data_IF_098895974577
#
_entry.id   IF_098895974577
#
_cell.length_a   1.000
_cell.length_b   1.000
_cell.length_c   1.000
_cell.angle_alpha   90.00
_cell.angle_beta   90.00
_cell.angle_gamma   90.00
#
_symmetry.space_group_name_H-M   'P 1'
#
loop_
_entity.id
_entity.type
_entity.pdbx_description
1 polymer ?
#
# COMPACT_ATOMS: atom_id res chain seq x y z
N UNK A 1 8.02 -22.65 4.64
CA UNK A 1 8.73 -21.77 4.96
C UNK A 1 9.72 -20.81 5.11
N UNK A 2 10.58 -21.48 4.29
CA UNK A 2 11.85 -20.73 4.76
C UNK A 2 12.62 -20.05 2.92
N UNK A 3 11.76 -19.96 2.21
CA UNK A 3 12.56 -19.39 0.88
C UNK A 3 11.76 -17.98 0.75
N UNK A 4 10.90 -17.54 1.28
CA UNK A 4 10.27 -15.82 1.02
C UNK A 4 11.03 -15.22 2.05
N UNK A 5 11.41 -15.41 3.10
CA UNK A 5 12.75 -15.19 4.08
C UNK A 5 14.58 -14.41 3.56
N UNK A 6 14.46 -15.93 2.72
CA UNK A 6 15.82 -15.42 2.24
C UNK A 6 15.46 -14.11 0.97
N UNK A 7 14.60 -14.22 -0.09
CA UNK A 7 14.29 -13.52 -1.17
C UNK A 7 14.18 -11.83 -0.15
N UNK A 8 13.75 -11.41 1.03
CA UNK A 8 13.80 -10.75 1.86
C UNK A 8 15.13 -9.81 2.61
N UNK A 9 15.99 -10.80 2.26
CA UNK A 9 17.09 -10.52 2.60
C UNK A 9 18.48 -9.86 2.37
N UNK A 10 18.24 -10.30 0.25
CA UNK A 10 19.52 -9.60 -0.55
C UNK A 10 19.20 -8.39 -0.89
N UNK A 11 17.69 -7.71 -1.14
CA UNK A 11 17.26 -6.70 -1.97
C UNK A 11 17.17 -5.02 -1.17
N UNK A 12 17.59 -4.69 -0.90
CA UNK A 12 17.98 -3.45 0.12
C UNK A 12 18.25 -2.33 -1.90
N UNK A 13 18.99 -2.98 -2.21
CA UNK A 13 19.14 -2.33 -3.51
C UNK A 13 18.34 -1.67 -4.65
N UNK A 14 16.74 -1.95 -4.33
CA UNK A 14 15.56 -1.40 -5.46
C UNK A 14 15.43 0.34 -4.98
N UNK A 15 15.27 -0.13 -3.41
CA UNK A 15 14.90 1.25 -2.90
C UNK A 15 16.33 2.43 -3.58
N UNK A 16 17.58 1.58 -3.28
CA UNK A 16 18.89 2.73 -3.81
C UNK A 16 18.77 2.70 -4.98
N UNK A 17 18.19 2.18 -6.11
CA UNK A 17 18.63 2.33 -7.64
C UNK A 17 18.10 3.32 -7.92
N UNK A 18 16.33 3.61 -7.43
CA UNK A 18 16.05 4.68 -7.70
C UNK A 18 16.47 5.83 -7.32
N UNK A 19 17.05 5.80 -5.78
CA UNK A 19 17.86 7.12 -5.30
C UNK A 19 18.80 7.58 -6.09
N UNK A 20 19.52 6.50 -6.94
CA UNK A 20 20.91 6.65 -6.90
C UNK A 20 20.96 7.72 -8.13
N UNK A 21 20.15 8.17 -9.26
CA UNK A 21 20.15 9.23 -9.78
C UNK A 21 20.25 10.69 -9.06
N UNK A 22 19.52 10.84 -8.01
CA UNK A 22 18.99 12.05 -7.59
C UNK A 22 20.94 11.87 -6.64
N UNK A 23 20.78 11.32 -5.71
CA UNK A 23 22.23 10.53 -5.15
C UNK A 23 23.02 11.07 -5.77
N UNK A 24 23.51 10.50 -6.78
CA UNK A 24 24.61 11.04 -7.34
C UNK A 24 24.82 12.41 -8.13
N UNK A 25 23.23 12.95 -8.47
CA UNK A 25 23.84 14.44 -8.75
C UNK A 25 24.03 15.04 -7.15
N UNK A 26 23.45 14.75 -6.10
CA UNK A 26 23.94 15.05 -4.89
C UNK A 26 25.56 15.32 -4.95
N UNK A 27 25.77 13.92 -5.12
CA UNK A 27 27.33 13.54 -4.93
C UNK A 27 28.24 14.34 -5.65
N UNK A 28 28.06 14.96 -7.21
CA UNK A 28 28.65 15.27 -8.03
C UNK A 28 28.56 16.98 -7.71
N UNK A 29 27.26 17.46 -7.46
CA UNK A 29 27.08 18.83 -6.46
C UNK A 29 28.42 19.11 -5.49
N UNK A 30 28.61 18.07 -4.49
CA UNK A 30 29.32 18.15 -3.51
C UNK A 30 30.35 18.36 -3.85
N UNK A 31 30.74 17.04 -4.73
CA UNK A 31 32.56 17.24 -4.85
C UNK A 31 32.96 18.38 -6.17
N UNK A 32 32.17 19.16 -7.13
CA UNK A 32 32.26 20.17 -7.48
C UNK A 32 32.30 21.52 -6.60
N UNK A 33 31.69 21.33 -5.50
CA UNK A 33 31.98 22.29 -4.29
C UNK A 33 32.82 22.15 -3.58
N UNK A 34 33.29 21.41 -3.27
CA UNK A 34 35.15 21.02 -2.64
C UNK A 34 36.05 21.19 -3.56
N UNK A 35 36.19 21.01 -4.63
CA UNK A 35 37.14 21.22 -6.20
C UNK A 35 36.81 22.39 -5.65
N UNK A 36 35.96 23.27 -6.29
CA UNK A 36 35.84 24.96 -6.39
C UNK A 36 36.91 25.30 -4.88
N UNK A 37 36.20 24.92 -3.70
CA UNK A 37 37.08 25.66 -3.10
C UNK A 37 38.47 24.97 -2.36
N UNK A 38 39.06 23.93 -2.90
CA UNK A 38 40.27 23.24 -2.78
C UNK A 38 41.03 24.19 -4.33
N UNK A 39 40.57 24.24 -5.18
CA UNK A 39 41.61 24.42 -6.70
C UNK A 39 41.20 26.41 -6.78
N UNK A 40 40.15 26.79 -6.37
CA UNK A 40 40.25 28.04 -7.27
C UNK A 40 39.56 29.74 -6.46
N UNK A 41 39.72 29.16 -5.03
CA UNK A 41 39.35 30.25 -4.16
C UNK A 41 40.76 31.17 -4.26
N UNK A 42 40.46 32.34 -4.56
CA UNK A 42 41.72 32.97 -4.70
C UNK A 42 41.92 33.63 -3.63
N UNK A 43 43.15 33.54 -2.96
CA UNK A 43 44.01 33.79 -1.71
C UNK A 43 44.10 35.08 -2.11
N UNK A 44 43.60 35.96 -0.83
CA UNK A 44 43.40 37.45 -0.86
C UNK A 44 44.02 37.89 -0.63
N UNK A 45 44.78 38.60 -1.89
CA UNK A 45 45.99 39.36 -2.04
C UNK A 45 44.66 41.07 -1.93
N UNK A 46 44.95 41.47 -1.78
CA UNK A 46 44.51 43.43 -0.97
C UNK A 46 44.73 44.02 -1.99
N UNK A 47 43.56 44.66 -2.88
CA UNK A 47 43.53 45.57 -3.68
C UNK A 47 42.32 46.19 -4.45
N UNK A 48 42.08 47.30 -4.36
CA UNK A 48 41.10 47.85 -4.57
C UNK A 48 40.36 47.34 -5.96
N UNK A 49 38.96 46.34 -6.00
CA UNK A 49 37.49 46.51 -7.28
C UNK A 49 38.14 44.93 -7.09
N UNK A 50 36.96 44.56 -7.28
CA UNK A 50 36.46 42.82 -7.35
C UNK A 50 36.74 42.75 -9.24
N UNK A 51 37.92 42.64 -9.35
CA UNK A 51 38.66 42.07 -10.83
C UNK A 51 37.33 41.37 -11.63
N UNK A 52 36.86 40.85 -12.92
CA UNK A 52 36.38 40.41 -13.71
C UNK A 52 35.88 38.77 -13.31
N UNK A 53 37.61 38.92 -13.08
CA UNK A 53 37.85 37.26 -12.85
C UNK A 53 36.55 37.03 -11.13
N UNK A 54 36.89 37.96 -10.25
CA UNK A 54 35.93 37.72 -9.02
C UNK A 54 35.17 37.49 -8.81
N UNK A 55 34.44 38.56 -9.79
CA UNK A 55 32.76 38.98 -10.15
C UNK A 55 32.20 36.99 -10.43
N UNK A 56 33.38 37.00 -11.74
CA UNK A 56 32.66 34.99 -12.32
C UNK A 56 32.96 34.79 -11.56
N UNK A 57 33.58 34.03 -10.22
CA UNK A 57 34.30 33.05 -9.65
C UNK A 57 33.19 33.21 -8.76
N UNK A 58 32.76 34.38 -8.15
CA UNK A 58 31.87 34.33 -7.28
C UNK A 58 30.63 33.88 -8.16
N UNK A 59 30.08 34.53 -9.49
CA UNK A 59 28.48 33.72 -10.35
C UNK A 59 28.60 32.56 -10.39
N UNK A 60 30.31 31.91 -10.60
CA UNK A 60 29.79 30.27 -10.69
C UNK A 60 29.53 29.17 -9.14
N UNK A 61 30.23 29.85 -8.04
CA UNK A 61 30.31 29.65 -6.71
C UNK A 61 28.47 29.75 -6.70
N UNK A 62 27.45 30.75 -6.50
CA UNK A 62 26.65 30.62 -5.90
C UNK A 62 25.61 29.74 -6.80
N UNK A 63 25.78 29.70 -8.26
CA UNK A 63 25.02 28.24 -9.04
C UNK A 63 25.32 27.29 -8.74
N UNK A 64 26.76 26.62 -8.38
CA UNK A 64 26.73 25.41 -7.66
C UNK A 64 26.13 25.25 -6.77
N UNK A 65 26.18 26.79 -5.46
CA UNK A 65 25.73 26.26 -4.17
C UNK A 65 24.09 25.78 -5.00
N UNK A 66 23.50 26.58 -5.04
CA UNK A 66 21.98 26.64 -5.53
C UNK A 66 21.57 25.24 -6.16
N UNK A 67 22.36 24.89 -7.44
CA UNK A 67 22.06 23.30 -7.78
C UNK A 67 22.56 22.82 -6.75
N UNK A 68 23.40 22.41 -5.39
CA UNK A 68 23.79 21.66 -4.52
C UNK A 68 22.45 21.56 -4.03
N UNK A 69 21.79 23.16 -3.55
CA UNK A 69 20.79 22.86 -2.33
C UNK A 69 19.26 22.36 -3.07
N UNK A 70 19.24 22.69 -4.89
CA UNK A 70 18.17 21.98 -5.46
C UNK A 70 18.33 20.45 -5.29
N UNK A 71 19.37 20.22 -5.60
CA UNK A 71 19.49 18.59 -5.65
C UNK A 71 19.17 18.03 -4.70
N UNK A 72 19.55 18.49 -3.18
CA UNK A 72 19.11 17.69 -1.73
C UNK A 72 17.84 17.53 -1.84
N UNK A 73 16.94 18.87 -2.33
CA UNK A 73 15.39 18.94 -2.11
C UNK A 73 14.76 18.15 -2.94
N UNK A 74 15.40 18.07 -4.26
CA UNK A 74 14.89 17.05 -5.24
C UNK A 74 15.17 15.54 -4.83
N UNK A 75 15.80 14.95 -3.75
CA UNK A 75 16.46 13.79 -3.38
C UNK A 75 15.30 13.77 -2.23
N UNK A 76 14.78 14.80 -1.79
CA UNK A 76 14.00 14.48 -0.26
C UNK A 76 12.52 14.31 -0.84
N UNK A 77 12.46 15.55 -1.87
CA UNK A 77 10.95 15.28 -2.37
C UNK A 77 10.70 13.75 -3.10
N UNK A 78 11.99 12.81 -3.18
CA UNK A 78 11.64 11.77 -4.38
C UNK A 78 11.79 10.67 -3.45
N UNK A 79 12.46 10.94 -2.04
CA UNK A 79 12.49 9.95 -0.89
C UNK A 79 10.87 10.01 -0.43
N UNK A 80 10.18 10.95 -0.24
CA UNK A 80 8.94 11.06 0.43
C UNK A 80 7.90 10.36 -0.62
N UNK A 81 8.36 10.82 -2.15
CA UNK A 81 7.23 10.56 -2.82
C UNK A 81 6.68 8.88 -2.76
N UNK A 82 8.51 8.66 -3.08
CA UNK A 82 8.78 6.82 -2.79
C UNK A 82 7.95 6.79 -1.40
N UNK A 83 7.86 7.07 -0.35
CA UNK A 83 7.69 6.67 0.90
C UNK A 83 6.06 6.38 0.77
N UNK A 84 5.74 7.40 0.31
CA UNK A 84 4.16 7.42 0.78
C UNK A 84 3.37 6.42 -0.97
N UNK A 85 4.23 6.76 -1.92
CA UNK A 85 3.49 6.06 -3.14
C UNK A 85 3.42 4.44 -2.40
N UNK A 86 4.84 4.17 -2.14
CA UNK A 86 4.78 2.87 -0.93
C UNK A 86 3.91 2.53 0.09
N UNK A 87 3.49 3.55 1.17
CA UNK A 87 2.46 2.95 1.99
C UNK A 87 1.60 3.02 1.08
N UNK A 88 0.88 3.72 0.73
CA UNK A 88 -0.24 3.83 -0.18
C UNK A 88 -0.81 2.37 -1.30
N UNK A 89 0.26 2.10 -1.50
CA UNK A 89 -0.02 1.03 -2.79
C UNK A 89 -0.09 -0.32 -2.14
N UNK A 90 0.51 -0.38 -1.40
CA UNK A 90 0.98 -1.74 -0.22
C UNK A 90 -0.40 -1.70 0.59
N UNK A 91 -0.65 -0.68 1.01
CA UNK A 91 -1.93 -0.89 2.21
C UNK A 91 -2.98 -1.17 1.38
N UNK A 92 -3.17 0.07 0.19
CA UNK A 92 -4.83 -0.12 -0.24
C UNK A 92 -4.81 -0.74 -1.05
N UNK A 93 -3.63 -1.24 -1.98
CA UNK A 93 -4.05 -2.20 -3.00
C UNK A 93 -3.30 -3.15 -3.04
N UNK A 94 -2.58 -4.52 -2.43
CA UNK A 94 -1.99 -4.98 -1.57
C UNK A 94 -3.49 -6.13 -1.49
N UNK A 95 -4.29 -5.47 -0.39
CA UNK A 95 -5.03 -6.33 0.16
C UNK A 95 -6.13 -6.88 -1.03
N UNK A 96 -6.72 -6.17 -1.43
CA UNK A 96 -7.60 -5.80 -2.84
C UNK A 96 -7.30 -6.73 -3.74
N UNK A 97 -5.89 -6.89 -4.78
CA UNK A 97 -5.27 -7.61 -5.25
C UNK A 97 -5.37 -8.98 -4.67
N UNK A 98 -4.71 -9.30 -3.31
CA UNK A 98 -5.09 -10.49 -3.03
C UNK A 98 -6.28 -11.26 -2.92
N UNK A 99 -7.88 -10.23 -2.56
CA UNK A 99 -8.87 -10.98 -2.82
C UNK A 99 -8.97 -11.14 -4.26
N UNK A 100 -8.67 -10.07 -5.19
CA UNK A 100 -9.12 -10.47 -6.65
C UNK A 100 -8.71 -11.86 -6.89
N UNK A 101 -6.82 -12.07 -7.01
CA UNK A 101 -5.95 -13.19 -6.92
C UNK A 101 -7.15 -14.22 -6.31
N UNK A 102 -7.72 -14.76 -5.25
CA UNK A 102 -8.53 -15.69 -4.40
C UNK A 102 -9.75 -15.72 -5.04
N UNK A 103 -10.57 -14.64 -5.64
CA UNK A 103 -11.87 -14.92 -6.51
C UNK A 103 -11.21 -15.60 -7.99
N UNK A 104 -10.05 -15.23 -8.66
CA UNK A 104 -9.77 -15.58 -10.14
C UNK A 104 -9.00 -17.67 -9.45
N UNK A 105 -8.12 -17.44 -8.65
CA UNK A 105 -8.25 -19.11 -8.35
C UNK A 105 -9.49 -19.99 -8.58
N UNK A 106 -9.80 -19.27 -6.88
CA UNK A 106 -11.11 -20.23 -6.94
C UNK A 106 -12.04 -20.02 -8.41
N UNK A 107 -12.41 -19.29 -9.10
CA UNK A 107 -12.83 -19.56 -10.55
C UNK A 107 -12.73 -20.75 -11.23
N UNK A 108 -10.92 -20.43 -11.71
CA UNK A 108 -10.18 -21.54 -12.17
C UNK A 108 -10.08 -22.46 -11.86
N UNK A 109 -9.78 -22.41 -10.41
CA UNK A 109 -9.91 -24.42 -9.84
C UNK A 109 -11.73 -24.92 -9.87
N UNK A 110 -12.83 -24.18 -10.07
CA UNK A 110 -14.42 -24.13 -10.13
C UNK A 110 -14.30 -24.87 -12.28
N UNK A 111 -13.64 -24.33 -13.25
CA UNK A 111 -13.99 -24.67 -14.48
C UNK A 111 -12.95 -26.20 -14.79
N UNK A 112 -11.67 -26.12 -13.84
CA UNK A 112 -10.76 -27.34 -14.13
C UNK A 112 -11.81 -28.25 -13.31
N UNK A 113 -11.07 -29.32 -14.02
CA UNK A 113 -11.41 -30.96 -13.40
C UNK A 113 -11.39 -31.12 -11.59
N UNK A 114 -11.71 -32.36 -11.21
CA UNK A 114 -11.92 -32.80 -10.00
C UNK A 114 -10.56 -32.92 -9.40
N UNK A 115 -9.76 -32.58 -8.21
CA UNK A 115 -8.44 -32.74 -7.94
C UNK A 115 -8.67 -34.21 -7.72
N UNK A 116 -9.69 -34.89 -7.25
CA UNK A 116 -9.14 -36.39 -7.73
C UNK A 116 -8.87 -37.06 -8.78
N UNK A 117 -9.07 -36.75 -9.70
CA UNK A 117 -8.01 -37.15 -11.58
C UNK A 117 -6.65 -36.97 -11.41
N UNK A 118 -6.93 -38.09 -12.07
CA UNK A 118 -4.83 -38.42 -11.96
C UNK A 118 -4.62 -37.04 -13.29
N UNK A 119 -3.57 -36.47 -12.89
CA UNK A 119 -2.96 -35.19 -13.45
C UNK A 119 -3.73 -33.96 -13.24
N UNK A 120 -4.89 -33.62 -12.73
CA UNK A 120 -5.49 -32.28 -12.40
C UNK A 120 -5.13 -31.83 -11.87
N UNK A 121 -4.29 -31.88 -10.21
CA UNK A 121 -2.89 -30.67 -9.87
C UNK A 121 -2.33 -30.52 -10.74
N UNK A 122 -1.80 -31.59 -11.78
CA UNK A 122 -0.57 -30.43 -12.78
C UNK A 122 -1.32 -29.47 -13.57
N UNK A 123 -2.09 -29.98 -14.16
CA UNK A 123 -3.43 -29.08 -14.87
C UNK A 123 -3.99 -27.74 -14.69
N UNK A 124 -4.53 -28.01 -13.12
CA UNK A 124 -4.96 -26.69 -12.23
C UNK A 124 -3.46 -25.71 -11.62
N UNK A 125 -2.37 -26.45 -11.59
CA UNK A 125 -1.33 -25.70 -11.46
C UNK A 125 -0.68 -24.92 -12.98
N UNK A 126 -0.98 -25.20 -14.12
CA UNK A 126 -0.57 -24.96 -14.96
C UNK A 126 -1.53 -23.89 -15.36
N UNK A 127 -2.71 -23.92 -15.28
CA UNK A 127 -3.77 -22.61 -15.77
C UNK A 127 -3.63 -22.09 -14.76
N UNK A 128 -3.63 -22.20 -13.52
CA UNK A 128 -3.41 -20.98 -11.77
C UNK A 128 -2.75 -20.18 -12.40
N UNK A 129 -1.26 -20.56 -12.63
CA UNK A 129 0.29 -20.06 -13.22
C UNK A 129 -0.40 -19.12 -13.84
N UNK A 130 -0.86 -19.57 -15.24
CA UNK A 130 -0.91 -18.55 -16.13
C UNK A 130 -1.84 -17.27 -15.90
N UNK A 131 -3.54 -17.78 -15.42
CA UNK A 131 -4.12 -16.71 -15.15
C UNK A 131 -3.60 -15.75 -13.84
N UNK A 132 -3.35 -16.17 -13.07
CA UNK A 132 -2.60 -15.53 -11.70
C UNK A 132 -1.73 -14.39 -12.42
N UNK A 133 -0.70 -15.14 -13.98
CA UNK A 133 0.54 -14.31 -14.55
C UNK A 133 -0.51 -13.41 -15.34
N UNK A 134 -1.71 -13.83 -15.63
CA UNK A 134 -2.31 -12.75 -16.79
C UNK A 134 -2.85 -11.43 -16.18
N UNK A 135 -3.84 -11.77 -14.55
CA UNK A 135 -3.87 -10.85 -13.64
C UNK A 135 -2.92 -10.32 -12.82
N UNK A 136 -2.21 -11.02 -12.57
CA UNK A 136 -1.13 -9.75 -12.07
C UNK A 136 -0.24 -8.86 -13.13
N UNK A 137 -0.49 -9.16 -14.73
CA UNK A 137 0.21 -8.55 -15.40
C UNK A 137 -1.22 -7.69 -15.51
N UNK A 138 -2.45 -7.19 -15.60
CA UNK A 138 -3.11 -6.35 -16.11
C UNK A 138 -2.86 -5.18 -14.62
N UNK A 139 -2.95 -6.13 -13.36
CA UNK A 139 -2.43 -5.33 -12.51
C UNK A 139 -1.19 -4.42 -12.61
N UNK A 140 -0.20 -5.25 -12.46
CA UNK A 140 1.11 -4.58 -12.66
C UNK A 140 1.71 -3.68 -14.07
N UNK A 141 0.63 -3.43 -15.04
CA UNK A 141 0.90 -2.39 -16.04
C UNK A 141 0.17 -1.02 -15.01
N UNK A 142 -0.85 -1.92 -14.86
CA UNK A 142 -1.05 -0.15 -14.63
C UNK A 142 -0.45 0.22 -12.74
N UNK A 143 0.50 -0.97 -11.86
CA UNK A 143 0.90 -0.38 -11.20
C UNK A 143 2.43 0.23 -11.37
N UNK A 144 3.16 -0.25 -12.18
CA UNK A 144 4.50 -0.51 -13.02
C UNK A 144 4.52 1.21 -13.48
N UNK A 145 3.15 1.59 -14.46
CA UNK A 145 2.45 3.15 -14.78
C UNK A 145 2.65 3.77 -13.46
N UNK A 146 2.33 3.25 -12.24
CA UNK A 146 1.88 4.37 -11.38
C UNK A 146 3.40 4.51 -10.45
N UNK A 147 4.22 3.77 -10.31
CA UNK A 147 5.71 3.49 -10.10
C UNK A 147 6.47 4.69 -11.24
N UNK A 148 6.56 4.46 -11.85
CA UNK A 148 6.75 5.54 -13.13
C UNK A 148 6.26 6.40 -12.93
N UNK A 149 5.29 7.30 -12.82
CA UNK A 149 4.76 8.48 -13.06
C UNK A 149 5.02 9.71 -12.29
N UNK A 150 5.99 8.86 -10.65
CA UNK A 150 6.62 10.11 -9.95
C UNK A 150 8.41 9.82 -10.41
N UNK A 151 9.03 9.01 -11.12
CA UNK A 151 10.12 8.40 -11.73
C UNK A 151 11.09 7.75 -12.52
N UNK A 152 10.40 8.60 -13.46
CA UNK A 152 10.06 8.09 -14.67
C UNK A 152 11.65 7.71 -15.76
N UNK A 153 12.16 8.15 -15.07
CA UNK A 153 13.83 8.17 -15.44
C UNK A 153 14.40 6.77 -15.16
N UNK A 154 13.58 6.31 -13.83
CA UNK A 154 15.01 5.41 -13.06
C UNK A 154 14.15 3.60 -13.46
N UNK A 155 12.87 3.68 -14.00
CA UNK A 155 12.40 2.33 -14.30
C UNK A 155 13.10 2.04 -15.72
N UNK A 156 13.13 3.03 -16.75
CA UNK A 156 13.85 2.68 -17.58
C UNK A 156 15.14 1.70 -17.90
N UNK A 157 15.87 2.35 -16.92
CA UNK A 157 17.38 2.10 -16.63
C UNK A 157 17.52 0.64 -15.84
N UNK A 158 16.60 0.27 -15.11
CA UNK A 158 16.79 -0.81 -13.99
C UNK A 158 16.22 -2.43 -14.88
N UNK A 159 15.50 -1.99 -16.40
CA UNK A 159 15.32 -3.04 -17.08
C UNK A 159 16.41 -3.66 -17.98
N UNK A 160 17.01 -3.06 -17.60
CA UNK A 160 18.29 -4.17 -18.48
C UNK A 160 19.27 -4.68 -18.20
N UNK A 161 18.97 -4.75 -16.65
CA UNK A 161 19.61 -6.23 -16.40
C UNK A 161 19.22 -7.64 -15.54
N UNK A 162 19.83 -8.36 -16.28
CA UNK A 162 19.41 -9.86 -15.54
C UNK A 162 18.32 -11.06 -14.81
N UNK A 163 17.44 -10.80 -15.50
CA UNK A 163 16.99 -11.70 -15.51
C UNK A 163 16.85 -13.04 -14.08
N UNK A 164 16.04 -13.52 -13.30
CA UNK A 164 16.27 -14.64 -12.74
C UNK A 164 14.77 -14.81 -11.94
N UNK A 165 14.16 -15.97 -12.77
CA UNK A 165 13.20 -16.86 -12.69
C UNK A 165 12.82 -16.86 -10.97
N UNK A 166 11.95 -16.36 -10.15
CA UNK A 166 11.22 -17.02 -9.12
C UNK A 166 10.36 -17.75 -9.03
N UNK A 167 10.24 -18.35 -8.36
CA UNK A 167 8.58 -19.41 -8.96
C UNK A 167 8.53 -18.91 -7.02
N UNK A 168 6.89 -18.40 -7.20
CA UNK A 168 6.28 -17.95 -5.91
C UNK A 168 4.89 -18.95 -5.97
N UNK A 169 4.92 -19.77 -4.97
CA UNK A 169 3.64 -20.15 -4.40
C UNK A 169 2.65 -19.00 -3.92
N UNK A 170 1.51 -19.35 -4.89
CA UNK A 170 0.24 -18.20 -4.39
C UNK A 170 -0.32 -18.80 -3.52
N UNK A 171 -0.62 -19.91 -3.53
CA UNK A 171 -1.04 -20.72 -1.51
C UNK A 171 -0.71 -20.48 -1.00
N UNK A 172 0.68 -19.98 -0.45
CA UNK A 172 0.81 -19.59 0.37
C UNK A 172 1.00 -18.11 0.90
N UNK A 173 0.94 -17.27 -0.28
CA UNK A 173 1.05 -16.17 -0.77
C UNK A 173 -0.87 -15.76 -0.02
N UNK A 174 -1.82 -16.42 -0.89
CA UNK A 174 -3.12 -16.33 -0.02
C UNK A 174 -3.01 -16.18 1.53
N UNK A 175 -2.72 -17.67 1.98
CA UNK A 175 -2.58 -17.96 3.65
C UNK A 175 -2.14 -16.79 4.45
N UNK A 176 -1.00 -16.12 4.63
CA UNK A 176 -0.14 -14.86 5.12
C UNK A 176 -1.77 -13.75 5.15
N UNK A 177 -1.99 -13.36 6.33
CA UNK A 177 -2.39 -11.81 6.60
C UNK A 177 -1.79 -10.79 6.15
N UNK A 178 -2.57 -9.62 5.16
CA UNK A 178 -2.01 -8.60 4.57
C UNK A 178 -0.79 -7.82 6.17
N UNK A 179 -1.48 -8.05 7.07
CA UNK A 179 -0.57 -7.24 8.35
C UNK A 179 0.24 -8.08 8.90
N UNK A 180 0.46 -9.58 8.41
CA UNK A 180 2.15 -9.99 8.77
C UNK A 180 3.25 -9.54 7.66
N UNK A 181 3.17 -9.21 6.42
CA UNK A 181 3.70 -8.71 5.48
C UNK A 181 4.25 -7.08 5.84
N UNK A 182 5.95 -7.13 5.69
CA UNK A 182 6.34 -6.16 6.36
C UNK A 182 6.40 -4.66 5.15
N UNK A 183 6.40 -3.74 5.23
CA UNK A 183 6.19 -2.62 4.22
C UNK A 183 7.05 -3.24 2.54
N UNK A 184 8.04 -2.97 3.09
CA UNK A 184 9.01 -3.53 2.23
C UNK A 184 9.13 -5.31 0.90
N UNK A 185 8.05 -5.60 2.61
CA UNK A 185 7.91 -7.02 1.66
C UNK A 185 6.43 -7.02 0.59
N UNK A 186 6.22 -6.38 1.00
CA UNK A 186 4.72 -6.11 0.21
C UNK A 186 4.89 -5.34 -1.17
N UNK A 187 5.97 -4.34 -1.28
CA UNK A 187 7.10 -4.04 -2.47
C UNK A 187 7.60 -4.85 -3.51
N UNK A 188 8.26 -5.96 -2.44
CA UNK A 188 9.00 -6.70 -3.46
C UNK A 188 8.41 -8.11 -3.83
N UNK A 189 7.12 -8.09 -3.38
CA UNK A 189 6.27 -9.22 -4.06
C UNK A 189 5.24 -8.78 -5.06
N UNK A 190 4.95 -7.39 -4.83
CA UNK A 190 4.65 -6.61 -6.49
C UNK A 190 5.35 -6.75 -6.94
N UNK A 191 6.92 -6.68 -7.08
CA UNK A 191 8.07 -6.88 -8.10
C UNK A 191 8.35 -7.92 -8.22
N UNK A 192 8.18 -8.70 -7.18
CA UNK A 192 8.65 -10.26 -7.81
C UNK A 192 7.31 -10.56 -8.91
N UNK A 193 6.64 -10.12 -8.25
CA UNK A 193 5.05 -10.66 -9.11
C UNK A 193 5.15 -10.14 -10.90
N UNK A 194 6.27 -8.86 -10.53
CA UNK A 194 6.12 -7.75 -11.61
C UNK A 194 7.57 -8.56 -12.58
N UNK A 195 8.60 -9.38 -12.02
CA UNK A 195 9.10 -9.47 -13.08
C UNK A 195 9.10 -11.22 -13.48
N UNK A 196 8.59 -12.17 -12.69
CA UNK A 196 7.74 -13.14 -13.24
C UNK A 196 6.85 -13.10 -14.29
N UNK A 197 5.96 -11.87 -14.36
CA UNK A 197 4.61 -12.07 -15.32
C UNK A 197 5.25 -11.28 -16.66
N UNK A 198 6.58 -11.12 -16.45
CA UNK A 198 7.24 -10.00 -17.44
C UNK A 198 8.08 -11.61 -19.14
N UNK A 199 7.78 -12.55 -18.28
CA UNK A 199 8.45 -13.76 -18.87
C UNK A 199 8.14 -14.99 -19.63
N UNK A 200 6.63 -14.80 -19.22
CA UNK A 200 5.06 -15.57 -19.82
C UNK A 200 4.69 -14.90 -21.26
N UNK A 201 5.08 -13.64 -21.80
CA UNK A 201 4.89 -13.20 -22.87
C UNK A 201 4.76 -13.81 -24.39
N UNK A 202 5.18 -14.98 -24.37
CA UNK A 202 4.85 -15.61 -25.64
C UNK A 202 4.22 -17.15 -25.44
N UNK A 203 3.19 -16.93 -25.43
CA UNK A 203 1.56 -17.61 -25.74
C UNK A 203 0.33 -17.49 -25.26
N UNK A 204 0.03 -16.86 -25.92
CA UNK A 204 -1.90 -17.33 -26.19
C UNK A 204 -2.87 -17.37 -25.11
N UNK A 205 -4.01 -16.74 -25.72
CA UNK A 205 -5.54 -17.53 -25.11
C UNK A 205 -5.96 -17.42 -23.82
N UNK A 206 -5.71 -16.22 -22.88
CA UNK A 206 -7.32 -16.56 -21.78
C UNK A 206 -7.68 -14.78 -21.83
N UNK A 207 -8.52 -14.47 -23.12
CA UNK A 207 -9.37 -13.90 -22.81
C UNK A 207 -10.94 -14.26 -21.66
N UNK A 208 -10.54 -13.20 -20.58
CA UNK A 208 -11.97 -14.14 -19.50
C UNK A 208 -12.46 -12.62 -19.40
N UNK A 209 -13.71 -12.68 -20.12
CA UNK A 209 -14.88 -11.97 -19.26
C UNK A 209 -14.54 -9.99 -19.44
N UNK A 210 -15.11 -9.76 -20.94
CA UNK A 210 -15.08 -7.88 -21.42
C UNK A 210 -16.31 -7.58 -21.11
N UNK A 211 -17.38 -8.84 -20.39
CA UNK A 211 -18.86 -8.42 -20.23
C UNK A 211 -19.75 -8.94 -19.42
N UNK A 212 -20.51 -8.08 -18.24
CA UNK A 212 -21.27 -8.57 -17.42
C UNK A 212 -22.06 -10.08 -17.96
N UNK A 213 -22.54 -10.24 -19.29
CA UNK A 213 -23.47 -11.40 -19.86
C UNK A 213 -22.04 -12.17 -19.86
N UNK A 214 -21.03 -11.95 -20.07
CA UNK A 214 -20.20 -13.34 -20.21
C UNK A 214 -19.76 -14.24 -19.25
N UNK A 215 -19.84 -13.35 -17.95
CA UNK A 215 -19.84 -13.11 -16.38
C UNK A 215 -21.34 -14.11 -16.10
N UNK A 216 -22.01 -13.80 -16.43
CA UNK A 216 -23.81 -14.72 -15.70
C UNK A 216 -23.18 -16.10 -16.88
N UNK A 217 -23.03 -16.23 -18.04
CA UNK A 217 -22.81 -17.21 -18.84
C UNK A 217 -21.63 -18.45 -18.55
N UNK A 218 -20.48 -18.04 -18.04
CA UNK A 218 -19.83 -18.45 -17.21
C UNK A 218 -20.16 -19.20 -16.07
N UNK A 219 -20.76 -18.67 -15.48
CA UNK A 219 -21.36 -18.56 -13.93
C UNK A 219 -22.38 -20.04 -14.15
N UNK A 220 -23.28 -19.55 -15.23
CA UNK A 220 -24.25 -21.10 -15.53
C UNK A 220 -23.50 -22.43 -15.86
N UNK A 221 -22.58 -22.23 -16.30
CA UNK A 221 -21.76 -23.71 -17.46
C UNK A 221 -20.79 -23.49 -15.93
N UNK A 222 -20.59 -23.25 -15.24
CA UNK A 222 -19.95 -23.55 -13.75
C UNK A 222 -20.68 -24.77 -12.77
N UNK A 223 -22.10 -23.41 -13.02
CA UNK A 223 -22.38 -24.22 -11.83
C UNK A 223 -23.02 -25.48 -12.47
N UNK A 224 -23.69 -25.18 -13.61
CA UNK A 224 -24.41 -26.75 -14.30
C UNK A 224 -23.29 -27.88 -14.21
N UNK A 225 -22.15 -28.01 -14.21
CA UNK A 225 -21.00 -28.60 -13.82
C UNK A 225 -21.19 -29.10 -12.66
N UNK A 226 -20.92 -28.77 -11.70
CA UNK A 226 -20.53 -28.95 -10.16
C UNK A 226 -22.48 -28.97 -9.57
N UNK A 227 -23.05 -28.15 -9.66
CA UNK A 227 -24.16 -28.58 -9.32
C UNK A 227 -24.78 -30.40 -9.18
N UNK A 228 -25.57 -30.43 -8.28
CA UNK A 228 -26.20 -31.89 -8.14
C UNK A 228 -27.48 -31.65 -8.75
N UNK A 229 -27.55 -32.56 -9.93
CA UNK A 229 -28.96 -32.85 -10.55
C UNK A 229 -29.90 -34.52 -9.84
N UNK A 230 -30.28 -33.92 -8.04
CA UNK A 230 -31.43 -34.90 -7.87
C UNK A 230 -31.72 -34.32 -7.11
N UNK A 231 -33.15 -33.64 -6.77
CA UNK A 231 -34.61 -33.86 -6.65
C UNK A 231 -36.00 -33.85 -7.07
N UNK A 232 -36.86 -34.98 -6.36
CA UNK A 232 -38.16 -34.43 -7.38
C UNK A 232 -38.80 -32.75 -7.82
N UNK A 233 -37.84 -32.07 -7.61
CA UNK A 233 -38.83 -30.32 -7.64
C UNK A 233 -37.75 -29.84 -8.38
N UNK A 234 -36.87 -29.98 -9.12
CA UNK A 234 -36.00 -29.52 -10.48
C UNK A 234 -35.25 -28.64 -10.15
N UNK A 235 -34.63 -28.47 -8.72
CA UNK A 235 -34.07 -26.91 -8.07
C UNK A 235 -32.92 -27.64 -8.25
N UNK A 236 -31.67 -27.34 -8.93
CA UNK A 236 -30.34 -27.77 -8.95
C UNK A 236 -29.72 -26.59 -7.69
N UNK A 237 -28.67 -27.22 -6.85
CA UNK A 237 -28.02 -26.53 -5.81
C UNK A 237 -26.55 -26.94 -5.76
N UNK A 238 -25.51 -26.54 -4.96
CA UNK A 238 -24.37 -26.89 -4.84
C UNK A 238 -24.32 -26.84 -3.67
N UNK A 239 -23.55 -27.72 -2.93
CA UNK A 239 -23.30 -28.19 -0.85
C UNK A 239 -21.94 -27.78 -1.20
N UNK A 240 -21.26 -27.56 0.49
CA UNK A 240 -19.94 -27.72 0.55
C UNK A 240 -19.38 -28.80 0.03
N UNK A 241 -19.41 -30.51 0.27
CA UNK A 241 -19.00 -30.80 -0.21
C UNK A 241 -19.00 -31.29 -1.81
N UNK A 242 -19.54 -30.39 -2.53
CA UNK A 242 -19.23 -30.52 -3.98
C UNK A 242 -17.95 -29.98 -4.31
N UNK A 243 -17.95 -29.14 -3.21
CA UNK A 243 -16.91 -27.44 -3.93
C UNK A 243 -15.35 -28.21 -3.22
N UNK A 244 -15.69 -29.31 -2.33
CA UNK A 244 -14.26 -29.67 -1.67
C UNK A 244 -13.84 -30.76 -3.03
N UNK A 245 -14.23 -31.43 -4.21
CA UNK A 245 -13.89 -31.65 -4.82
C UNK A 245 -12.70 -31.03 -6.11
N UNK A 246 -12.79 -29.77 -5.53
CA UNK A 246 -12.59 -28.58 -6.71
C UNK A 246 -11.65 -27.99 -5.66
N UNK A 247 -12.01 -27.44 -4.67
CA UNK A 247 -11.18 -26.94 -3.23
C UNK A 247 -10.62 -27.18 -2.38
N UNK A 248 -9.49 -26.82 -2.11
CA UNK A 248 -9.03 -26.91 -0.78
C UNK A 248 -9.75 -26.50 0.61
N UNK A 249 -9.97 -27.54 1.65
CA UNK A 249 -10.43 -26.71 2.70
C UNK A 249 -10.05 -24.88 3.36
N UNK A 250 -9.16 -24.58 2.75
CA UNK A 250 -8.52 -23.30 3.00
C UNK A 250 -9.10 -22.28 2.18
N UNK A 251 -9.46 -22.91 1.62
CA UNK A 251 -9.60 -21.95 0.26
C UNK A 251 -11.09 -21.61 -0.29
N UNK A 252 -11.84 -22.83 0.31
CA UNK A 252 -13.49 -23.16 0.80
C UNK A 252 -13.34 -21.98 1.80
N UNK A 253 -13.00 -22.12 2.40
CA UNK A 253 -12.94 -20.92 3.78
C UNK A 253 -12.65 -19.31 3.60
N UNK A 254 -12.08 -19.10 2.46
CA UNK A 254 -12.03 -17.82 2.00
C UNK A 254 -13.37 -17.71 1.22
N UNK A 255 -13.30 -18.61 0.84
CA UNK A 255 -14.62 -18.47 -0.80
C UNK A 255 -16.22 -18.53 0.04
N UNK A 256 -16.19 -18.90 1.14
CA UNK A 256 -17.72 -19.49 1.53
C UNK A 256 -18.22 -17.75 2.64
N UNK A 257 -17.62 -16.92 2.77
CA UNK A 257 -18.11 -15.63 3.08
C UNK A 257 -18.16 -15.12 1.96
N UNK A 258 -17.34 -15.41 0.87
CA UNK A 258 -17.95 -14.14 -0.23
C UNK A 258 -19.31 -14.71 -1.00
N UNK A 259 -20.22 -16.00 -0.57
CA UNK A 259 -21.11 -16.41 -1.55
C UNK A 259 -22.81 -16.39 -0.66
N UNK A 260 -23.22 -15.94 -0.97
CA UNK A 260 -25.05 -15.78 -0.29
C UNK A 260 -25.16 -16.97 -0.55
N UNK A 261 -25.43 -17.56 0.94
CA UNK A 261 -25.76 -18.92 1.51
C UNK A 261 -27.54 -19.03 1.66
N UNK A 262 -27.72 -19.95 1.04
CA UNK A 262 -29.29 -19.95 1.42
C UNK A 262 -29.85 -20.34 2.86
N UNK A 263 -30.63 -20.23 3.49
CA UNK A 263 -30.84 -21.14 4.92
C UNK A 263 -31.12 -22.39 5.18
N UNK A 264 -30.62 -23.10 4.17
CA UNK A 264 -30.06 -24.54 4.77
C UNK A 264 -28.56 -24.57 4.31
N UNK A 265 -27.83 -23.33 4.57
CA UNK A 265 -26.81 -23.05 4.04
C UNK A 265 -26.57 -23.60 2.07
N UNK A 266 -27.12 -24.03 1.48
CA UNK A 266 -26.73 -24.08 -0.09
C UNK A 266 -26.32 -23.46 -0.74
N UNK A 267 -25.74 -23.20 -1.95
CA UNK A 267 -25.31 -22.26 -2.84
C UNK A 267 -26.53 -22.76 -4.23
N UNK A 268 -27.63 -21.35 -4.32
CA UNK A 268 -27.98 -21.45 -5.66
C UNK A 268 -27.48 -20.76 -6.83
N UNK A 269 -28.26 -21.21 -8.25
CA UNK A 269 -28.03 -20.77 -9.28
C UNK A 269 -27.86 -19.24 -9.63
N UNK A 270 -28.45 -18.57 -8.72
CA UNK A 270 -29.02 -17.19 -8.36
C UNK A 270 -27.74 -16.32 -7.99
N UNK A 271 -27.70 -17.22 -6.71
CA UNK A 271 -26.49 -16.58 -5.93
C UNK A 271 -24.93 -16.78 -6.02
N UNK A 272 -24.89 -17.60 -7.05
CA UNK A 272 -23.59 -18.02 -7.64
C UNK A 272 -23.49 -17.39 -8.51
N UNK A 273 -24.37 -16.75 -9.62
CA UNK A 273 -24.31 -16.10 -10.26
C UNK A 273 -24.41 -14.22 -10.10
N UNK A 274 -24.88 -14.25 -9.48
CA UNK A 274 -24.78 -12.85 -7.98
C UNK A 274 -22.76 -12.79 -7.66
N UNK A 275 -22.74 -13.40 -6.87
CA UNK A 275 -20.81 -13.98 -7.01
C UNK A 275 -19.91 -13.31 -7.89
N UNK A 276 -20.63 -14.45 -8.87
CA UNK A 276 -19.81 -14.08 -10.42
C UNK A 276 -19.69 -12.51 -10.95
N UNK A 277 -20.63 -11.93 -10.78
CA UNK A 277 -20.57 -10.42 -11.53
C UNK A 277 -20.04 -9.81 -10.16
N UNK A 278 -20.45 -9.86 -8.73
CA UNK A 278 -20.02 -8.94 -8.34
C UNK A 278 -17.99 -9.23 -8.08
N UNK A 279 -17.56 -10.31 -8.49
CA UNK A 279 -16.46 -10.30 -8.87
C UNK A 279 -15.75 -10.13 -9.71
N UNK A 280 -16.16 -10.13 -11.02
CA UNK A 280 -15.92 -9.31 -12.24
C UNK A 280 -16.00 -7.69 -11.69
N UNK A 281 -17.07 -7.26 -11.02
CA UNK A 281 -17.71 -5.94 -11.30
C UNK A 281 -16.13 -5.35 -10.29
N UNK A 282 -15.87 -6.08 -9.01
CA UNK A 282 -14.39 -5.56 -8.43
C UNK A 282 -13.29 -6.09 -8.69
N UNK A 283 -13.41 -6.44 -9.58
CA UNK A 283 -11.97 -6.30 -10.84
C UNK A 283 -11.60 -4.62 -11.42
N UNK A 284 -13.12 -4.74 -12.15
CA UNK A 284 -13.38 -3.41 -13.35
C UNK A 284 -13.07 -2.25 -12.21
N UNK A 285 -13.50 -2.52 -11.15
CA UNK A 285 -13.70 -0.99 -10.24
C UNK A 285 -12.58 -0.60 -9.48
N UNK A 286 -11.96 -2.23 -9.29
CA UNK A 286 -10.23 -2.23 -9.07
C UNK A 286 -9.01 -1.10 -9.94
N UNK A 287 -9.74 -2.07 -11.27
CA UNK A 287 -8.64 -1.10 -12.18
C UNK A 287 -8.85 0.07 -12.73
N UNK A 288 -10.06 0.60 -12.65
CA UNK A 288 -10.15 1.55 -13.13
C UNK A 288 -9.88 2.35 -12.01
N UNK A 289 -9.95 2.24 -10.54
CA UNK A 289 -9.64 3.12 -9.15
C UNK A 289 -8.00 3.16 -9.20
N UNK A 290 -6.83 2.04 -9.93
CA UNK A 290 -5.89 2.13 -9.96
C UNK A 290 -5.76 3.38 -11.03
N UNK A 291 -6.23 3.24 -12.41
CA UNK A 291 -5.70 3.83 -13.36
C UNK A 291 -5.99 5.34 -13.19
N UNK A 292 -7.72 5.50 -12.25
CA UNK A 292 -7.21 7.25 -12.10
C UNK A 292 -6.52 7.64 -10.95
N UNK A 293 -6.24 6.57 -9.75
CA UNK A 293 -4.99 7.16 -8.81
C UNK A 293 -3.75 7.72 -9.35
N UNK A 294 -3.25 6.81 -10.39
CA UNK A 294 -2.10 7.04 -11.52
C UNK A 294 -2.16 8.04 -11.57
N UNK A 295 -3.41 9.12 -12.83
CA UNK A 295 -3.61 10.45 -13.27
C UNK A 295 -3.83 11.59 -12.29
N UNK A 296 -3.98 11.46 -10.73
CA UNK A 296 -3.76 11.88 -9.98
C UNK A 296 -2.35 12.13 -8.97
N UNK A 297 -2.12 10.96 -8.88
CA UNK A 297 -0.30 11.07 -8.69
C UNK A 297 0.63 11.87 -9.41
N UNK A 298 0.02 11.18 -10.85
CA UNK A 298 0.89 12.15 -12.16
C UNK A 298 1.01 13.72 -11.92
N UNK A 299 -0.47 14.01 -11.56
CA UNK A 299 -0.83 15.70 -11.79
C UNK A 299 0.41 16.15 -10.30
N UNK A 300 -0.20 15.20 -8.85
CA UNK A 300 0.40 15.96 -7.87
C UNK A 300 1.87 16.09 -8.06
N UNK A 301 2.81 14.97 -8.63
CA UNK A 301 4.14 14.87 -8.60
C UNK A 301 4.24 15.79 -9.72
N UNK A 302 3.61 16.90 -10.86
CA UNK A 302 4.24 17.38 -11.79
C UNK A 302 3.76 18.44 -11.05
N UNK A 303 2.68 19.15 -9.99
CA UNK A 303 3.04 20.35 -9.51
C UNK A 303 3.98 20.61 -8.53
N UNK A 304 4.29 19.37 -7.72
CA UNK A 304 5.61 19.22 -6.90
C UNK A 304 6.62 19.24 -7.39
N UNK A 305 7.34 18.89 -9.00
CA UNK A 305 8.26 19.38 -9.68
C UNK A 305 8.37 20.89 -10.14
N UNK A 306 7.03 21.23 -10.60
CA UNK A 306 7.07 22.47 -10.60
C UNK A 306 7.35 24.34 -9.74
N UNK A 307 6.81 23.06 -7.97
CA UNK A 307 7.42 24.24 -7.27
C UNK A 307 8.65 24.13 -6.55
N UNK A 308 9.10 22.81 -6.55
CA UNK A 308 10.66 22.87 -6.36
C UNK A 308 11.96 23.79 -7.34
N UNK A 309 11.45 23.54 -8.63
CA UNK A 309 11.72 24.05 -10.26
C UNK A 309 11.61 25.54 -9.97
N UNK A 310 10.19 26.20 -9.46
CA UNK A 310 10.40 27.65 -8.83
C UNK A 310 11.62 28.39 -8.10
N UNK A 311 10.84 27.50 -6.76
CA UNK A 311 12.05 27.39 -5.67
C UNK A 311 13.34 27.75 -5.82
N UNK A 312 13.64 26.77 -6.72
CA UNK A 312 15.30 26.63 -7.01
C UNK A 312 16.08 28.18 -7.70
N UNK A 313 15.08 28.35 -9.00
CA UNK A 313 15.41 29.45 -9.85
C UNK A 313 15.41 31.01 -8.28
N UNK A 314 14.30 30.85 -7.79
CA UNK A 314 14.17 31.69 -5.96
C UNK A 314 15.49 32.12 -5.54
N UNK A 315 15.97 30.78 -5.20
CA UNK A 315 16.94 30.91 -4.36
C UNK A 315 18.23 31.08 -4.86
N UNK A 316 18.45 30.41 -6.25
CA UNK A 316 19.79 31.14 -7.11
C UNK A 316 19.57 32.62 -7.20
N UNK A 317 18.41 33.03 -7.96
CA UNK A 317 18.15 34.76 -8.07
C UNK A 317 18.57 35.65 -6.56
N UNK A 318 18.34 35.29 -5.44
CA UNK A 318 18.47 35.51 -4.34
C UNK A 318 20.01 35.35 -3.79
N UNK A 319 20.40 34.55 -3.98
CA UNK A 319 22.11 34.43 -3.71
C UNK A 319 22.57 35.16 -4.93
N UNK A 320 22.16 35.67 -5.99
CA UNK A 320 22.92 36.90 -6.97
C UNK A 320 22.92 38.40 -6.23
N UNK A 321 21.94 38.16 -5.25
CA UNK A 321 21.43 39.58 -4.81
C UNK A 321 20.91 40.73 -6.03
N UNK A 322 20.62 39.77 -7.60
CA UNK A 322 20.30 40.27 -8.09
C UNK A 322 18.74 40.96 -7.70
N UNK A 323 18.21 40.33 -7.03
CA UNK A 323 16.72 40.54 -6.31
C UNK A 323 16.81 41.86 -5.68
N UNK A 324 17.38 42.67 -5.59
CA UNK A 324 17.10 44.10 -4.74
C UNK A 324 16.04 43.69 -3.75
N UNK A 325 16.34 44.12 -2.56
CA UNK A 325 15.23 44.17 -1.43
C UNK A 325 13.49 44.70 -1.40
N UNK A 326 13.25 45.33 -2.45
CA UNK A 326 12.44 45.93 -2.65
C UNK A 326 11.72 44.76 -3.86
N UNK A 327 11.94 43.78 -4.79
CA UNK A 327 11.67 42.66 -5.18
C UNK A 327 10.67 41.83 -4.48
N UNK A 328 11.75 41.81 -3.28
CA UNK A 328 11.55 40.44 -2.43
C UNK A 328 9.18 40.89 -1.84
N UNK A 329 9.54 42.47 -1.77
CA UNK A 329 8.09 42.96 -1.25
C UNK A 329 7.06 42.27 -1.69
N UNK A 330 7.75 41.39 -3.14
CA UNK A 330 6.28 41.01 -4.03
C UNK A 330 6.04 39.78 -3.84
N UNK A 331 7.20 39.09 -3.13
CA UNK A 331 7.58 37.83 -3.39
C UNK A 331 6.72 37.36 -1.72
N UNK A 332 7.55 37.76 -0.99
CA UNK A 332 7.08 37.44 0.24
C UNK A 332 5.35 37.59 0.99
N UNK A 333 4.56 38.68 0.35
CA UNK A 333 3.15 38.11 0.38
C UNK A 333 2.73 36.91 -0.11
N UNK A 334 3.38 36.39 -1.39
CA UNK A 334 2.22 35.21 -2.11
C UNK A 334 2.77 34.07 -1.12
N UNK A 335 4.37 34.06 -0.51
CA UNK A 335 4.88 32.67 0.39
C UNK A 335 4.10 32.75 1.30
N UNK A 336 3.92 34.43 2.18
CA UNK A 336 2.83 34.44 3.24
C UNK A 336 1.51 33.57 3.07
N UNK A 337 0.65 34.34 1.79
CA UNK A 337 -0.80 33.89 1.58
C UNK A 337 -0.54 32.25 1.59
N UNK A 338 0.49 31.48 0.97
CA UNK A 338 0.50 30.32 0.52
C UNK A 338 0.65 29.52 2.04
N UNK A 339 1.48 29.57 3.51
CA UNK A 339 2.03 29.66 4.20
C UNK A 339 0.81 29.72 4.92
N UNK A 340 -0.46 30.76 4.95
CA UNK A 340 -1.89 30.98 5.19
C UNK A 340 -2.62 29.56 5.13
N UNK A 341 -2.85 29.52 4.13
CA UNK A 341 -3.85 28.42 3.84
C UNK A 341 -3.16 27.22 4.19
N UNK A 342 -2.06 26.51 4.16
CA UNK A 342 -1.35 25.39 4.32
C UNK A 342 -1.26 25.35 5.17
N UNK A 343 -0.26 25.97 6.31
CA UNK A 343 0.20 25.91 7.33
C UNK A 343 -0.10 25.61 8.60
N UNK A 344 -1.53 25.28 9.00
CA UNK A 344 -2.56 24.44 9.50
C UNK A 344 -2.45 23.22 9.35
N UNK A 345 -2.71 22.62 8.03
CA UNK A 345 -2.68 21.56 7.57
C UNK A 345 -1.37 20.86 7.69
N UNK A 346 -0.42 21.54 7.59
CA UNK A 346 1.13 21.22 7.59
C UNK A 346 1.50 20.53 8.79
N UNK A 347 1.08 21.84 10.10
CA UNK A 347 1.30 21.30 11.26
C UNK A 347 0.64 20.15 12.09
N UNK A 348 -0.50 20.23 11.28
CA UNK A 348 -1.54 19.11 12.39
C UNK A 348 -1.06 17.82 10.86
N UNK A 349 -0.46 17.87 9.85
CA UNK A 349 0.23 16.23 9.65
C UNK A 349 1.47 16.23 10.44
N UNK A 350 2.24 17.15 10.66
CA UNK A 350 3.55 17.01 11.64
C UNK A 350 3.43 16.70 12.84
N UNK A 351 2.82 17.67 13.56
CA UNK A 351 2.06 16.63 14.76
C UNK A 351 1.63 15.79 15.06
N UNK A 352 0.36 15.05 13.98
CA UNK A 352 0.25 13.67 14.05
C UNK A 352 1.54 12.53 14.03
N UNK A 353 1.99 12.87 13.03
CA UNK A 353 3.27 12.16 12.36
C UNK A 353 4.68 11.84 13.76
N UNK A 354 4.98 12.88 14.46
CA UNK A 354 5.55 13.14 15.85
C UNK A 354 5.15 12.18 16.85
N UNK A 355 3.55 12.16 16.82
CA UNK A 355 2.77 11.37 17.89
C UNK A 355 2.83 10.47 17.55
N UNK A 356 2.50 9.70 16.09
CA UNK A 356 2.23 8.14 16.22
C UNK A 356 3.78 7.88 15.90
N UNK A 357 4.69 8.14 15.24
CA UNK A 357 6.23 7.32 14.81
C UNK A 357 6.95 7.81 16.33
N UNK A 358 7.18 8.73 16.60
CA UNK A 358 8.09 8.86 17.57
C UNK A 358 7.11 8.82 18.80
N UNK A 359 6.27 9.06 19.67
CA UNK A 359 5.59 8.69 20.81
C UNK A 359 5.34 7.39 20.73
N UNK A 360 4.96 6.90 19.80
CA UNK A 360 4.57 5.29 19.97
C UNK A 360 3.55 4.93 20.76
N UNK A 361 2.10 5.18 20.39
CA UNK A 361 1.19 5.09 21.92
C UNK A 361 0.55 3.45 21.61
N UNK A 362 0.38 3.07 20.42
CA UNK A 362 0.38 2.16 20.00
C UNK A 362 1.04 0.86 19.06
N UNK A 363 1.18 0.11 18.75
CA UNK A 363 1.61 -0.74 17.13
C UNK A 363 0.22 -1.13 16.87
N UNK A 364 0.15 -1.70 15.18
CA UNK A 364 -0.33 -2.64 14.47
C UNK A 364 -0.50 -3.71 15.31
N UNK A 365 -1.94 -3.88 15.42
CA UNK A 365 -2.35 -5.29 16.14
C UNK A 365 -3.16 -4.85 17.84
N UNK A 366 -2.83 -4.00 18.31
CA UNK A 366 -3.20 -3.23 19.23
C UNK A 366 -4.82 -3.21 19.55
N UNK A 367 -5.39 -3.61 20.47
CA UNK A 367 -6.89 -3.46 20.99
C UNK A 367 -6.51 -2.01 21.72
N UNK A 368 -7.35 -1.27 21.04
CA UNK A 368 -6.96 0.18 21.52
C UNK A 368 -8.48 0.89 21.84
N UNK A 369 -9.42 1.54 23.22
CA UNK A 369 -10.15 2.39 23.19
C UNK A 369 -9.61 3.83 22.75
N UNK A 370 -10.66 4.32 21.30
CA UNK A 370 -10.65 5.58 21.05
C UNK A 370 -11.89 6.24 20.88
N UNK A 371 -12.14 7.43 21.96
CA UNK A 371 -13.28 7.90 22.23
C UNK A 371 -14.14 6.75 22.39
N UNK A 372 -14.17 6.14 23.60
CA UNK A 372 -14.84 5.12 23.82
C UNK A 372 -15.39 3.86 23.33
N UNK A 373 -14.97 4.02 21.91
CA UNK A 373 -14.66 2.92 20.70
C UNK A 373 -13.71 1.90 21.18
N UNK A 374 -13.87 0.52 21.23
CA UNK A 374 -13.06 -0.39 21.02
C UNK A 374 -12.64 -0.76 19.87
N UNK A 375 -11.50 -0.62 19.20
CA UNK A 375 -10.89 -1.27 17.91
C UNK A 375 -9.80 -2.03 17.66
N UNK A 376 -9.47 -2.30 16.75
CA UNK A 376 -8.45 -2.57 16.48
C UNK A 376 -7.46 -2.38 15.62
N UNK A 377 -6.35 -1.98 15.86
CA UNK A 377 -5.52 -1.02 14.73
C UNK A 377 -4.49 -2.07 14.27
N UNK A 378 -5.01 -1.52 12.65
CA UNK A 378 -5.13 -2.30 11.47
C UNK A 378 -3.87 -1.92 10.42
N UNK A 379 -3.86 -0.50 10.37
CA UNK A 379 -2.48 0.11 9.29
C UNK A 379 -2.55 1.29 10.30
N UNK A 380 -1.31 1.65 10.31
CA UNK A 380 -0.58 3.16 10.59
C UNK A 380 -0.07 3.74 8.64
N UNK A 381 -0.42 4.77 8.53
CA UNK A 381 -0.01 6.00 7.85
C UNK A 381 0.84 6.55 7.95
N UNK A 382 0.78 7.71 7.27
CA UNK A 382 2.14 9.16 7.56
C UNK A 382 1.07 10.03 8.01
N UNK A 383 -0.41 10.30 7.48
CA UNK A 383 -1.27 11.21 7.99
C UNK A 383 -2.25 10.78 8.64
N UNK A 384 -2.91 9.05 9.10
CA UNK A 384 -3.94 8.30 8.72
C UNK A 384 -3.66 7.01 9.53
N UNK A 385 -3.95 6.73 10.47
CA UNK A 385 -4.49 5.58 11.11
C UNK A 385 -5.62 4.97 10.84
N UNK A 386 -5.55 3.31 10.22
CA UNK A 386 -7.03 2.73 9.93
C UNK A 386 -7.35 1.72 10.94
N UNK A 387 -8.57 1.56 11.39
CA UNK A 387 -8.60 1.12 13.03
C UNK A 387 -10.00 -0.09 12.89
N UNK A 388 -10.16 -1.48 13.21
CA UNK A 388 -11.29 -2.06 12.84
C UNK A 388 -11.86 -2.37 14.30
N UNK A 389 -13.55 -1.89 14.13
CA UNK A 389 -14.12 -2.05 14.58
C UNK A 389 -14.57 -3.37 15.31
N UNK A 390 -15.61 -3.94 16.29
CA UNK A 390 -16.12 -5.24 16.31
C UNK A 390 -16.92 -5.52 14.97
N UNK A 391 -17.87 -4.33 15.05
CA UNK A 391 -18.74 -4.72 13.60
C UNK A 391 -17.85 -4.86 12.57
N UNK A 392 -16.63 -4.89 12.49
CA UNK A 392 -15.43 -5.43 10.95
C UNK A 392 -15.42 -4.31 10.44
N UNK A 393 -16.10 -2.68 10.34
CA UNK A 393 -16.18 -1.76 9.97
C UNK A 393 -14.55 -1.01 9.99
N UNK A 394 -14.26 -0.55 9.10
CA UNK A 394 -12.91 0.12 9.20
C UNK A 394 -12.90 1.30 9.07
N UNK A 395 -12.56 2.46 9.80
CA UNK A 395 -12.43 3.39 10.28
C UNK A 395 -11.49 3.87 10.41
N UNK A 396 -10.97 5.05 9.64
CA UNK A 396 -9.84 6.11 8.90
C UNK A 396 -10.19 7.03 10.04
N UNK A 397 -9.03 7.34 10.61
CA UNK A 397 -8.39 8.41 12.14
C UNK A 397 -7.88 9.46 10.83
N UNK A 398 -7.72 10.52 11.12
CA UNK A 398 -6.19 11.08 10.59
C UNK A 398 -5.29 11.56 12.17
N UNK A 399 -4.15 10.98 11.88
CA UNK A 399 -2.82 11.40 13.08
C UNK A 399 -3.22 12.61 13.86
N UNK A 400 -3.57 13.62 13.31
CA UNK A 400 -3.90 14.76 14.05
C UNK A 400 -4.95 14.69 14.76
N UNK A 401 -5.97 13.92 14.38
CA UNK A 401 -7.28 13.77 15.90
C UNK A 401 -6.85 12.70 16.01
N UNK A 402 -5.81 12.02 16.17
CA UNK A 402 -5.60 10.66 17.15
C UNK A 402 -4.67 11.56 18.16
N UNK A 403 -3.87 12.08 17.65
CA UNK A 403 -2.80 12.97 18.69
C UNK A 403 -3.64 13.94 19.77
N UNK A 404 -5.05 14.21 19.56
CA UNK A 404 -6.08 15.13 20.37
C UNK A 404 -7.11 14.39 21.04
N UNK A 405 -7.27 13.67 21.00
CA UNK A 405 -8.61 11.93 21.34
C UNK A 405 -7.15 11.17 22.62
N UNK A 406 -7.81 10.70 23.91
CA UNK A 406 -7.27 10.03 24.97
C UNK A 406 -7.50 8.11 24.17
N UNK A 407 -6.35 7.98 24.14
CA UNK A 407 -6.24 6.86 23.59
C UNK A 407 -5.93 5.64 24.98
N UNK A 408 -6.80 4.57 25.12
CA UNK A 408 -6.49 3.42 26.63
C UNK A 408 -6.15 2.20 25.01
N UNK A 409 -4.81 2.13 25.53
CA UNK A 409 -4.08 0.90 25.09
C UNK A 409 -4.11 -0.46 25.90
N UNK A 410 -5.28 -1.71 25.47
CA UNK A 410 -5.68 -2.70 26.08
C UNK A 410 -4.49 -3.74 26.37
N UNK A 411 -3.45 -3.99 24.96
CA UNK A 411 -2.70 -4.57 24.58
C UNK A 411 -1.46 -4.59 25.53
N UNK A 412 -1.30 -3.10 25.78
CA UNK A 412 0.54 -2.82 26.43
C UNK A 412 0.40 -3.13 27.88
N UNK A 413 -0.20 -3.55 28.70
CA UNK A 413 -0.76 -3.72 30.71
C UNK A 413 -1.34 -4.99 30.21
N UNK A 414 -0.62 -5.99 30.71
CA UNK A 414 -1.26 -7.26 31.11
C UNK A 414 -1.84 -7.64 32.21
N UNK A 415 -1.67 -6.82 33.30
CA UNK A 415 -2.45 -7.11 34.60
C UNK A 415 -3.46 -6.03 34.34
N UNK A 416 -4.58 -6.16 33.64
CA UNK A 416 -5.73 -5.43 33.55
C UNK A 416 -6.96 -6.15 34.74
N UNK A 417 -7.76 -5.43 35.57
CA UNK A 417 -8.79 -5.41 35.99
C UNK A 417 -10.46 -5.05 35.62
N UNK A 418 -11.09 -5.53 35.92
CA UNK A 418 -12.76 -5.80 35.57
C UNK A 418 -13.46 -5.56 36.66
N UNK A 419 -15.08 -4.77 36.87
CA UNK A 419 -16.01 -4.48 38.00
C UNK A 419 -16.89 -4.85 37.37
N UNK A 420 -18.02 -5.71 38.15
CA UNK A 420 -19.05 -5.85 38.00
C UNK A 420 -19.98 -5.27 39.05
N UNK A 421 -20.79 -4.33 39.04
CA UNK A 421 -21.70 -3.94 39.93
C UNK A 421 -22.77 -4.57 40.01
N UNK A 422 -23.30 -5.31 40.55
CA UNK A 422 -24.78 -5.76 40.87
C UNK A 422 -25.76 -4.98 42.60
N UNK A 423 -26.52 -5.31 42.07
CA UNK A 423 -27.51 -4.83 43.46
C UNK A 423 -27.72 -6.32 44.08
N UNK A 424 -28.17 -5.98 45.42
CA UNK A 424 -28.24 -6.90 46.06
C UNK A 424 -29.77 -6.55 47.13
N UNK A 425 -30.70 -7.36 47.09
CA UNK A 425 -32.12 -7.12 47.60
C UNK A 425 -31.37 -7.04 49.37
N UNK A 426 -32.26 -5.59 49.80
CA UNK A 426 -31.95 -5.32 50.99
C UNK A 426 -32.34 -6.57 52.18
N UNK A 427 -33.41 -7.17 51.96
CA UNK A 427 -33.56 -8.54 52.61
C UNK A 427 -32.42 -9.30 52.77
N UNK A 428 -31.43 -9.25 52.02
CA UNK A 428 -30.34 -10.45 51.75
C UNK A 428 -29.92 -10.53 53.25
N UNK A 429 -29.42 -11.79 53.70
CA UNK A 429 -28.69 -11.63 54.99
C UNK A 429 -27.25 -11.74 54.90
N UNK A 430 -26.26 -10.86 56.11
CA UNK A 430 -25.42 -10.51 55.34
C UNK A 430 -24.09 -11.28 55.53
N UNK A 431 -24.42 -13.05 55.80
CA UNK A 431 -24.18 -14.22 56.18
C UNK A 431 -23.58 -14.60 54.81
N UNK A 432 -24.68 -14.40 53.81
CA UNK A 432 -24.87 -14.83 52.54
C UNK A 432 -24.17 -13.93 51.72
N UNK A 433 -23.79 -12.74 51.83
CA UNK A 433 -23.32 -11.52 51.09
C UNK A 433 -21.62 -11.97 51.45
N UNK A 434 -21.24 -12.62 52.67
CA UNK A 434 -19.90 -12.94 53.07
C UNK A 434 -19.44 -13.71 52.51
N UNK A 435 -20.59 -14.79 52.41
CA UNK A 435 -20.18 -16.17 51.60
C UNK A 435 -20.15 -15.79 49.84
N UNK A 436 -20.79 -14.85 49.02
CA UNK A 436 -20.56 -14.88 48.05
C UNK A 436 -18.75 -13.91 47.79
N UNK A 437 -18.72 -13.09 48.37
CA UNK A 437 -17.48 -12.54 48.51
C UNK A 437 -16.42 -13.91 48.60
N UNK A 438 -16.37 -14.55 49.38
CA UNK A 438 -15.32 -15.75 49.61
C UNK A 438 -15.41 -16.78 48.58
N UNK A 439 -16.42 -16.84 48.23
CA UNK A 439 -16.77 -17.58 46.63
C UNK A 439 -16.36 -16.60 45.35
N UNK A 440 -16.28 -15.77 45.50
CA UNK A 440 -15.68 -14.70 44.54
C UNK A 440 -14.57 -14.70 44.43
N UNK A 441 -13.59 -14.03 45.33
CA UNK A 441 -12.30 -14.54 45.65
C UNK A 441 -11.70 -16.32 45.38
N UNK A 442 -12.17 -16.83 45.28
CA UNK A 442 -11.61 -18.20 45.25
C UNK A 442 -11.73 -18.68 43.46
#
# INVERSE_FOLDING_TARGET
RFDILVLMKRRPLYYIHGLKTNASACIYFSVALIAWFVHLRPKHKGAEGKTEAQKTADFVLHVIISLLVGSILWLIKSTLLLVLATSFCCNRFFDRAKESLAQEYVITALDSPPLQSSGAEAELEGKTRRVVLDVTKDWLDVMKDWLTCGVVSMVESAQRRKKHEVKIDIREVMKVPAEEFPLYTKQLLVEAISDSVNWTFQQNDLRFMNNKQEAQKAASRIFAKIAHKKDAQNCSYIEKADLKRYLTDDILALMLPMLELDKNGRITDQSFKSWMERAYNFRLVLKHAIANNKKLFKRLVMVLDGVLVVGIILLWLALRHIVKWETMILIIPQIAAGAFIFGESTKKAFEGAVYIFLVHPFDIGDCCVIGDIPVEIKYMGVLTTTVKKFDKQLVYYTNAALATLPISNYTRNPNMGDSLQFSIDLMTPEKKIQLLKDEIKR
#
